data_IF_811548226670
#
_entry.id   IF_811548226670
#
_cell.length_a   1.000
_cell.length_b   1.000
_cell.length_c   1.000
_cell.angle_alpha   90.00
_cell.angle_beta   90.00
_cell.angle_gamma   90.00
#
_symmetry.space_group_name_H-M   'P 1'
#
loop_
_entity.id
_entity.type
_entity.pdbx_description
1 polymer ?
#
# COMPACT_ATOMS: atom_id res chain seq x y z
N UNK A 1 18.60 -13.49 16.78
CA UNK A 1 17.46 -14.32 17.04
C UNK A 1 16.51 -12.88 16.29
N UNK A 2 16.27 -12.64 15.40
CA UNK A 2 15.73 -12.21 14.94
C UNK A 2 14.34 -12.46 14.75
N UNK A 3 13.06 -12.16 15.24
CA UNK A 3 11.41 -12.67 14.98
C UNK A 3 11.09 -12.02 13.87
N UNK A 4 11.71 -12.99 12.82
CA UNK A 4 10.35 -12.48 11.53
C UNK A 4 8.55 -12.66 12.01
N UNK A 5 8.22 -11.56 12.38
CA UNK A 5 6.77 -11.41 11.87
C UNK A 5 6.29 -10.71 10.79
N UNK A 6 6.39 -11.76 9.89
CA UNK A 6 5.80 -11.76 8.49
C UNK A 6 4.47 -10.81 8.68
N UNK A 7 4.79 -10.18 7.39
CA UNK A 7 3.41 -8.95 7.23
C UNK A 7 2.10 -9.75 7.70
N UNK A 8 2.35 -10.90 7.04
CA UNK A 8 0.93 -11.87 7.15
C UNK A 8 0.30 -12.88 8.32
N UNK A 9 1.42 -12.80 9.47
CA UNK A 9 0.50 -13.04 10.37
C UNK A 9 -0.35 -11.40 11.40
N UNK A 10 0.42 -10.53 11.40
CA UNK A 10 -0.04 -9.21 11.86
C UNK A 10 -1.17 -8.55 10.94
N UNK A 11 -1.36 -9.24 9.54
CA UNK A 11 -2.63 -9.22 8.95
C UNK A 11 -3.88 -9.60 9.21
N UNK A 12 -2.99 -11.44 9.18
CA UNK A 12 -4.46 -12.51 9.85
C UNK A 12 -4.98 -11.67 11.02
N UNK A 13 -4.29 -10.96 12.24
CA UNK A 13 -4.71 -10.86 13.44
C UNK A 13 -5.97 -9.24 13.07
N UNK A 14 -5.47 -8.75 12.30
CA UNK A 14 -6.21 -7.62 11.95
C UNK A 14 -7.13 -8.01 11.22
N UNK A 15 -7.39 -8.40 10.06
CA UNK A 15 -8.50 -8.41 9.07
C UNK A 15 -9.35 -10.22 8.84
N UNK A 16 -8.82 -11.01 9.93
CA UNK A 16 -9.31 -12.60 9.60
C UNK A 16 -8.02 -13.12 8.31
N UNK A 17 -8.37 -14.51 8.19
CA UNK A 17 -7.76 -15.27 7.41
C UNK A 17 -8.69 -14.88 6.09
N UNK A 18 -10.12 -14.94 5.99
CA UNK A 18 -10.93 -14.74 4.90
C UNK A 18 -11.11 -13.41 4.24
N UNK A 19 -10.98 -12.54 4.43
CA UNK A 19 -10.89 -11.05 4.06
C UNK A 19 -9.48 -11.13 3.64
N UNK A 20 -8.68 -11.90 3.49
CA UNK A 20 -6.83 -11.44 3.05
C UNK A 20 -7.29 -12.82 2.03
N UNK A 21 -7.75 -14.01 2.09
CA UNK A 21 -7.63 -14.74 0.85
C UNK A 21 -8.97 -14.38 -0.02
N UNK A 22 -9.45 -13.22 -0.31
CA UNK A 22 -10.54 -12.81 -0.92
C UNK A 22 -10.13 -12.21 -2.51
N UNK A 23 -10.47 -12.84 -3.60
CA UNK A 23 -10.12 -12.20 -4.84
C UNK A 23 -10.97 -10.58 -5.30
N UNK A 24 -11.76 -10.46 -4.47
CA UNK A 24 -12.35 -9.63 -4.70
C UNK A 24 -11.63 -7.92 -4.14
N UNK A 25 -10.45 -8.13 -3.33
CA UNK A 25 -9.61 -7.15 -3.01
C UNK A 25 -8.85 -7.10 -4.23
N UNK A 26 -9.12 -7.68 -5.47
CA UNK A 26 -8.19 -7.45 -6.39
C UNK A 26 -8.68 -6.42 -7.62
N UNK A 27 -7.41 -5.61 -8.02
CA UNK A 27 -7.38 -4.55 -9.02
C UNK A 27 -6.35 -5.13 -9.82
N UNK A 28 -6.84 -5.22 -11.26
CA UNK A 28 -6.30 -5.61 -12.18
C UNK A 28 -5.74 -4.60 -12.70
N UNK A 29 -3.92 -4.24 -12.93
CA UNK A 29 -3.91 -3.38 -13.65
C UNK A 29 -2.61 -3.30 -14.61
N UNK A 30 -2.10 -2.54 -15.28
CA UNK A 30 -1.19 -2.53 -16.58
C UNK A 30 0.21 -2.57 -15.55
N UNK A 31 1.26 -3.88 -16.18
CA UNK A 31 2.06 -3.97 -15.38
C UNK A 31 3.56 -2.13 -15.15
N UNK A 32 2.99 -1.63 -16.10
CA UNK A 32 3.56 -0.71 -16.38
C UNK A 32 3.17 0.67 -15.27
N UNK A 33 2.08 0.34 -15.31
CA UNK A 33 1.25 1.41 -14.00
C UNK A 33 1.75 0.54 -12.45
N UNK A 34 1.94 -0.64 -12.00
CA UNK A 34 1.84 -1.12 -11.15
C UNK A 34 3.42 -0.81 -10.75
N UNK A 35 4.30 -0.99 -11.67
CA UNK A 35 6.00 -0.45 -11.57
C UNK A 35 5.95 1.13 -11.46
N UNK A 36 4.98 2.17 -11.93
CA UNK A 36 4.92 3.24 -11.86
C UNK A 36 4.17 3.77 -9.95
N UNK A 37 3.19 2.80 -9.60
CA UNK A 37 2.94 2.45 -8.39
C UNK A 37 3.93 2.75 -7.57
N UNK A 38 4.11 1.43 -7.57
CA UNK A 38 5.69 0.93 -6.61
C UNK A 38 6.85 2.12 -6.33
N UNK A 39 7.27 2.59 -7.39
CA UNK A 39 8.05 3.50 -7.58
C UNK A 39 7.75 4.64 -6.68
N UNK A 40 6.49 4.92 -6.76
CA UNK A 40 5.72 6.59 -5.76
C UNK A 40 6.34 6.09 -4.22
N UNK A 41 5.15 4.51 -4.28
CA UNK A 41 5.69 4.39 -2.51
C UNK A 41 7.11 4.03 -2.30
N UNK A 42 7.43 4.02 -2.85
CA UNK A 42 9.32 4.31 -2.54
C UNK A 42 9.82 5.48 -2.52
N UNK A 43 9.16 6.68 -3.17
CA UNK A 43 9.59 8.05 -2.81
C UNK A 43 9.99 8.47 -1.36
N UNK A 44 10.50 9.25 -1.61
CA UNK A 44 10.92 10.34 0.11
C UNK A 44 10.24 11.97 -0.44
N UNK A 45 8.98 12.28 -0.38
CA UNK A 45 9.17 12.99 -0.34
C UNK A 45 9.83 13.95 0.62
N UNK A 46 10.47 15.09 0.57
CA UNK A 46 10.63 16.28 1.52
C UNK A 46 9.84 16.37 2.85
N UNK A 47 8.95 16.37 2.71
CA UNK A 47 7.43 16.83 3.48
C UNK A 47 7.37 15.21 4.61
N UNK A 48 7.76 14.61 4.31
CA UNK A 48 7.63 13.32 4.82
C UNK A 48 8.63 12.59 5.90
N UNK A 49 9.82 14.02 5.83
CA UNK A 49 10.78 13.63 7.17
C UNK A 49 11.61 12.55 7.23
N UNK A 50 11.93 12.90 5.79
CA UNK A 50 12.88 11.21 4.82
C UNK A 50 12.31 9.85 5.28
N UNK A 51 11.22 9.80 5.39
CA UNK A 51 10.39 8.58 5.36
C UNK A 51 9.77 8.26 4.08
N UNK A 52 10.11 7.27 3.37
CA UNK A 52 9.12 6.97 2.26
C UNK A 52 7.89 7.03 2.20
N UNK A 53 6.99 7.52 1.02
CA UNK A 53 5.82 7.37 1.15
C UNK A 53 4.94 6.21 1.62
N UNK A 54 5.60 4.84 1.41
CA UNK A 54 4.59 3.86 2.47
C UNK A 54 4.99 3.76 3.82
N UNK A 55 6.14 3.99 4.53
CA UNK A 55 6.59 3.86 5.48
C UNK A 55 6.12 5.23 6.19
N UNK A 56 5.23 6.19 5.78
CA UNK A 56 4.74 7.24 6.15
C UNK A 56 3.16 6.69 6.36
N UNK A 57 2.92 5.89 5.34
CA UNK A 57 1.45 5.59 5.66
C UNK A 57 1.18 4.58 6.36
N UNK A 58 2.19 3.97 6.87
CA UNK A 58 1.82 2.60 7.97
C UNK A 58 1.66 3.28 8.57
N UNK A 59 2.10 4.55 9.51
CA UNK A 59 1.56 4.69 10.45
C UNK A 59 0.47 5.93 10.49
N UNK A 60 -0.36 5.78 9.42
CA UNK A 60 -2.11 6.00 9.45
C UNK A 60 -2.84 5.36 10.06
N UNK A 61 -4.22 5.61 9.96
CA UNK A 61 -5.25 4.80 10.45
C UNK A 61 -5.47 3.72 9.22
N UNK A 62 -6.41 3.19 9.36
CA UNK A 62 -6.25 1.45 8.15
C UNK A 62 -7.21 2.64 7.48
N UNK A 63 -8.21 3.64 7.17
CA UNK A 63 -9.24 4.18 6.65
C UNK A 63 -7.88 5.29 6.08
N UNK A 64 -7.37 5.79 6.51
CA UNK A 64 -6.59 6.72 5.61
C UNK A 64 -5.36 6.40 4.96
N UNK A 65 -5.13 4.70 5.02
CA UNK A 65 -4.27 3.74 4.26
C UNK A 65 -5.36 3.28 3.09
N UNK A 66 -6.58 3.33 3.30
CA UNK A 66 -7.66 2.73 1.89
C UNK A 66 -8.08 3.83 1.11
N UNK A 67 -8.01 5.07 1.44
CA UNK A 67 -8.28 6.06 1.42
C UNK A 67 -7.35 6.80 -0.11
N UNK A 68 -6.00 6.86 0.58
CA UNK A 68 -4.92 7.18 0.09
C UNK A 68 -4.70 6.16 -1.29
N UNK A 69 -4.25 4.92 -0.85
CA UNK A 69 -4.55 3.47 -1.58
C UNK A 69 -5.15 3.57 -3.08
N UNK A 70 -6.57 4.48 -2.89
CA UNK A 70 -7.12 4.58 -4.34
C UNK A 70 -7.14 5.79 -4.98
N UNK A 71 -6.91 6.57 -3.80
CA UNK A 71 -6.29 8.17 -4.83
C UNK A 71 -5.07 7.67 -5.86
N UNK A 72 -4.03 6.80 -5.02
CA UNK A 72 -2.94 6.45 -5.98
C UNK A 72 -3.03 5.75 -7.22
N UNK A 73 -4.00 4.62 -7.15
CA UNK A 73 -4.69 4.07 -8.18
C UNK A 73 -4.84 4.49 -9.58
N UNK A 74 -6.07 5.91 -8.36
CA UNK A 74 -6.86 6.73 -9.69
C UNK A 74 -5.93 7.48 -10.26
N UNK A 75 -5.14 8.18 -9.69
CA UNK A 75 -4.30 8.81 -10.38
C UNK A 75 -2.88 8.35 -11.69
N UNK A 76 -2.66 6.86 -11.18
CA UNK A 76 -1.89 6.32 -11.69
C UNK A 76 -2.72 6.20 -13.27
N UNK A 77 -3.96 5.26 -13.25
CA UNK A 77 -5.03 4.81 -14.31
C UNK A 77 -5.15 6.21 -15.27
N UNK A 78 -5.46 7.73 -14.28
CA UNK A 78 -5.79 8.58 -15.26
C UNK A 78 -4.28 9.60 -15.61
N UNK A 79 -2.86 8.72 -15.71
CA UNK A 79 -1.81 9.12 -16.11
C UNK A 79 -1.42 10.71 -15.13
N UNK A 80 -1.74 10.80 -14.21
CA UNK A 80 -1.12 11.87 -13.25
C UNK A 80 -0.52 11.92 -11.96
N UNK A 81 0.14 10.14 -11.96
CA UNK A 81 0.75 9.72 -10.48
C UNK A 81 2.26 10.31 -11.27
#
# INVERSE_FOLDING_TARGET
>A
MASYRGATADNIRKFGAESIHNTNNLVEIPKELHYKINGYYNSKPLELGGLTVRDWLKTQSFEAQYEYGLEIVQKALNGTL
#
